data_IF_696231343330
#
_entry.id   IF_696231343330
#
_cell.length_a   1.000
_cell.length_b   1.000
_cell.length_c   1.000
_cell.angle_alpha   90.00
_cell.angle_beta   90.00
_cell.angle_gamma   90.00
#
_symmetry.space_group_name_H-M   'P 1'
#
loop_
_entity.id
_entity.type
_entity.pdbx_description
1 polymer ?
#
# COMPACT_ATOMS: atom_id res chain seq x y z
N UNK A 1 -12.42 -9.85 -47.39
CA UNK A 1 -12.50 -9.35 -45.99
C UNK A 1 -12.54 -10.00 -44.56
N UNK A 2 -10.98 -9.87 -44.11
CA UNK A 2 -10.90 -11.16 -43.36
C UNK A 2 -11.15 -10.67 -42.16
N UNK A 3 -11.92 -11.88 -41.36
CA UNK A 3 -12.67 -11.23 -40.27
C UNK A 3 -11.84 -11.14 -39.02
N UNK A 4 -10.69 -11.50 -39.21
CA UNK A 4 -8.89 -11.80 -38.29
C UNK A 4 -8.82 -10.23 -38.17
N UNK A 5 -8.70 -9.36 -39.09
CA UNK A 5 -8.12 -8.27 -38.72
C UNK A 5 -9.13 -7.12 -37.87
N UNK A 6 -10.34 -7.47 -37.89
CA UNK A 6 -11.14 -6.72 -36.88
C UNK A 6 -10.87 -7.16 -35.40
N UNK A 7 -10.51 -8.76 -35.08
CA UNK A 7 -10.28 -8.83 -33.79
C UNK A 7 -8.70 -8.33 -33.48
N UNK A 8 -7.85 -9.18 -34.42
CA UNK A 8 -6.03 -8.62 -33.64
C UNK A 8 -6.20 -6.85 -33.50
N UNK A 9 -6.63 -6.31 -33.54
CA UNK A 9 -6.62 -4.50 -33.45
C UNK A 9 -7.11 -4.38 -31.91
N UNK A 10 -8.40 -4.85 -31.87
CA UNK A 10 -9.42 -5.04 -30.46
C UNK A 10 -8.53 -5.57 -29.61
N UNK A 11 -7.74 -7.05 -29.86
CA UNK A 11 -6.79 -7.49 -28.68
C UNK A 11 -5.93 -6.95 -28.44
N UNK A 12 -5.05 -5.88 -29.40
CA UNK A 12 -4.20 -5.11 -29.02
C UNK A 12 -4.47 -4.34 -27.75
N UNK A 13 -5.28 -3.68 -28.07
CA UNK A 13 -6.06 -2.71 -27.07
C UNK A 13 -6.40 -2.84 -26.07
N UNK A 14 -7.37 -4.24 -25.88
CA UNK A 14 -7.69 -4.56 -24.93
C UNK A 14 -6.07 -5.19 -23.78
N UNK A 15 -5.28 -5.91 -24.51
CA UNK A 15 -4.05 -5.54 -24.19
C UNK A 15 -3.53 -4.72 -22.87
N UNK A 16 -3.53 -3.24 -24.06
CA UNK A 16 -2.88 -1.89 -23.40
C UNK A 16 -3.65 -1.63 -22.24
N UNK A 17 -5.20 -1.82 -22.43
CA UNK A 17 -5.50 -1.31 -21.57
C UNK A 17 -5.48 -2.41 -20.16
N UNK A 18 -5.61 -3.39 -20.16
CA UNK A 18 -5.25 -4.14 -19.06
C UNK A 18 -4.35 -3.88 -18.49
N UNK A 19 -2.99 -3.49 -19.36
CA UNK A 19 -1.17 -3.48 -18.68
C UNK A 19 -1.32 -2.15 -18.02
N UNK A 20 -2.35 -1.17 -18.16
CA UNK A 20 -2.59 0.36 -17.63
C UNK A 20 -3.34 -0.35 -16.72
N UNK A 21 -4.36 -0.57 -16.39
CA UNK A 21 -4.99 -1.24 -15.34
C UNK A 21 -4.50 -1.81 -13.77
N UNK A 22 -3.55 -2.72 -14.66
CA UNK A 22 -2.77 -3.54 -13.70
C UNK A 22 -1.71 -2.92 -13.07
N UNK A 23 -1.01 -1.44 -13.51
CA UNK A 23 -0.04 -0.86 -13.48
C UNK A 23 -0.78 0.32 -12.29
N UNK A 24 -2.15 0.76 -12.66
CA UNK A 24 -2.26 1.76 -11.93
C UNK A 24 -3.04 0.91 -10.54
N UNK A 25 -3.43 -0.27 -10.67
CA UNK A 25 -3.77 -0.88 -9.56
C UNK A 25 -2.68 -0.72 -8.30
N UNK A 26 -1.58 -1.11 -8.61
CA UNK A 26 -0.52 -1.83 -8.34
C UNK A 26 0.21 -0.55 -7.75
N UNK A 27 0.31 0.44 -8.35
CA UNK A 27 0.61 1.91 -7.73
C UNK A 27 -0.35 2.04 -6.18
N UNK A 28 -2.31 2.02 -6.67
CA UNK A 28 -2.70 2.45 -5.85
C UNK A 28 -2.61 1.06 -4.37
N UNK A 29 -2.50 0.48 -4.40
CA UNK A 29 -1.59 -0.24 -3.43
C UNK A 29 -0.66 -0.47 -2.65
N UNK A 30 0.69 -0.19 -3.23
CA UNK A 30 1.96 0.02 -2.72
C UNK A 30 1.71 1.24 -2.08
N UNK A 31 1.54 2.77 -2.32
CA UNK A 31 1.11 3.78 -1.77
C UNK A 31 0.70 3.84 -0.04
N UNK A 32 -0.32 3.06 0.08
CA UNK A 32 -1.01 2.96 1.05
C UNK A 32 -0.20 2.27 2.13
N UNK A 33 0.56 1.11 1.89
CA UNK A 33 1.07 0.15 2.10
C UNK A 33 2.77 0.80 2.33
N UNK A 34 3.19 1.55 1.75
CA UNK A 34 4.43 2.74 2.14
C UNK A 34 4.36 3.41 3.29
N UNK A 35 3.06 3.59 3.26
CA UNK A 35 2.89 4.53 4.01
C UNK A 35 2.46 3.98 5.73
N UNK A 36 2.00 3.22 5.72
CA UNK A 36 1.57 1.93 6.95
C UNK A 36 3.19 1.92 7.35
N UNK A 37 4.19 0.76 6.63
CA UNK A 37 5.73 0.55 7.02
C UNK A 37 5.97 1.77 7.40
N UNK A 38 5.98 2.81 6.66
CA UNK A 38 6.74 4.43 7.48
C UNK A 38 6.12 4.71 8.52
N UNK A 39 4.69 4.51 9.14
CA UNK A 39 4.23 4.61 10.50
C UNK A 39 4.67 3.56 11.38
N UNK A 40 4.23 2.19 11.14
CA UNK A 40 5.00 1.42 11.87
C UNK A 40 6.70 1.00 11.98
N UNK A 41 7.37 2.48 11.56
CA UNK A 41 8.62 2.04 11.88
C UNK A 41 9.85 1.21 11.00
N UNK A 42 9.14 0.46 10.14
CA UNK A 42 9.75 -0.72 8.99
C UNK A 42 9.95 -0.11 7.94
N UNK A 43 10.63 -0.41 7.47
CA UNK A 43 11.31 0.13 5.92
C UNK A 43 10.41 -0.17 5.02
N UNK A 44 9.93 1.39 4.17
CA UNK A 44 9.07 1.29 3.16
C UNK A 44 9.20 0.43 1.82
N UNK A 45 10.53 0.24 1.58
CA UNK A 45 10.74 -0.81 0.57
C UNK A 45 10.15 -2.34 0.81
N UNK A 46 9.40 -2.25 2.16
CA UNK A 46 8.60 -3.63 2.43
C UNK A 46 7.22 -3.68 1.75
N UNK A 47 6.67 -2.41 1.03
CA UNK A 47 5.58 -2.08 0.39
C UNK A 47 5.57 -3.03 -0.99
N UNK A 48 7.19 -2.89 -1.58
CA UNK A 48 7.56 -3.91 -2.82
C UNK A 48 7.12 -5.40 -2.71
N UNK A 49 7.40 -5.56 -1.70
CA UNK A 49 6.63 -7.12 -1.27
C UNK A 49 5.75 -7.61 -1.22
N UNK A 50 4.64 -6.59 -1.25
CA UNK A 50 3.27 -6.75 -1.32
C UNK A 50 2.85 -7.20 -2.30
N UNK A 51 3.65 -6.74 -3.67
CA UNK A 51 3.21 -7.89 -4.81
C UNK A 51 3.21 -9.14 -5.02
N UNK A 52 3.74 -9.72 -4.31
CA UNK A 52 3.84 -11.37 -4.10
C UNK A 52 2.92 -11.75 -2.70
N UNK A 53 2.20 -12.68 -2.96
CA UNK A 53 1.04 -13.07 -2.48
C UNK A 53 1.19 -13.42 -1.18
N UNK A 54 2.05 -14.61 -1.30
CA UNK A 54 2.82 -15.06 -0.14
C UNK A 54 3.32 -13.92 0.75
N UNK A 55 4.01 -13.05 0.32
CA UNK A 55 4.53 -12.25 1.08
C UNK A 55 3.40 -10.99 1.94
N UNK A 56 2.68 -10.64 0.95
CA UNK A 56 1.84 -9.79 1.82
C UNK A 56 1.15 -10.88 2.77
N UNK A 57 0.71 -12.06 2.46
CA UNK A 57 0.62 -12.40 3.87
C UNK A 57 1.57 -12.36 5.47
N UNK A 58 2.59 -13.15 4.42
CA UNK A 58 3.82 -13.34 6.01
C UNK A 58 4.08 -11.42 6.56
N UNK A 59 3.96 -10.42 6.03
CA UNK A 59 3.89 -9.19 6.17
C UNK A 59 2.89 -8.68 7.34
N UNK A 60 1.23 -9.19 6.78
CA UNK A 60 0.53 -8.38 7.25
C UNK A 60 0.74 -9.36 8.76
N UNK A 61 1.15 -10.62 8.84
CA UNK A 61 1.37 -11.06 10.27
C UNK A 61 2.57 -10.32 11.10
N UNK A 62 3.61 -10.30 10.22
CA UNK A 62 4.66 -8.97 10.55
C UNK A 62 4.11 -8.22 11.49
N UNK A 63 3.47 -7.42 10.61
CA UNK A 63 3.13 -5.81 11.50
C UNK A 63 1.79 -6.12 12.37
N UNK A 64 0.78 -7.65 12.46
CA UNK A 64 -0.22 -7.18 13.36
C UNK A 64 0.76 -7.53 14.66
N UNK A 65 1.37 -8.53 14.57
CA UNK A 65 2.54 -8.70 15.92
C UNK A 65 3.43 -7.91 16.06
N UNK A 66 3.96 -6.88 15.72
CA UNK A 66 4.92 -5.80 15.86
C UNK A 66 4.28 -5.35 16.52
N UNK A 67 5.68 -4.38 17.64
CA UNK A 67 5.29 -2.93 18.54
C UNK A 67 4.96 -2.12 17.99
N UNK A 68 4.18 -1.42 18.00
CA UNK A 68 3.66 -0.23 17.31
C UNK A 68 4.15 0.97 18.37
N UNK A 69 4.65 1.86 18.07
CA UNK A 69 5.05 2.44 18.69
C UNK A 69 4.23 3.88 18.74
N UNK A 70 3.23 3.35 19.73
CA UNK A 70 2.23 4.92 20.55
C UNK A 70 3.46 5.51 21.40
N UNK A 71 3.30 6.39 20.66
CA UNK A 71 3.53 7.73 21.57
C UNK A 71 3.06 8.17 22.76
N UNK A 72 3.02 7.92 24.02
CA UNK A 72 2.37 8.20 24.53
C UNK A 72 1.78 10.03 24.51
N UNK A 73 0.32 10.20 24.25
CA UNK A 73 0.57 11.91 24.14
C UNK A 73 0.88 12.67 25.43
N UNK A 74 1.76 12.74 25.27
CA UNK A 74 3.33 13.47 26.10
C UNK A 74 2.22 14.23 27.18
N UNK A 75 1.70 14.17 28.57
CA UNK A 75 1.32 14.15 29.64
C UNK A 75 1.35 15.82 29.19
N UNK A 76 0.00 17.17 28.36
CA UNK A 76 0.04 18.31 28.41
C UNK A 76 1.06 18.74 29.67
N UNK A 77 2.03 19.59 29.60
CA UNK A 77 2.54 19.96 30.86
C UNK A 77 1.36 20.90 31.32
N UNK A 78 0.14 20.72 31.97
CA UNK A 78 -0.95 21.74 32.17
C UNK A 78 -0.27 21.72 33.79
N UNK A 79 0.40 22.88 33.88
CA UNK A 79 0.62 23.87 34.71
C UNK A 79 -0.03 23.78 35.71
N UNK A 80 -0.53 23.21 36.97
CA UNK A 80 -1.74 23.16 38.11
C UNK A 80 -2.25 24.33 37.90
N UNK A 81 -3.50 24.77 37.93
CA UNK A 81 -4.20 26.13 37.34
C UNK A 81 -4.27 26.76 39.05
N UNK A 82 -3.77 27.79 39.05
CA UNK A 82 -3.24 28.61 40.39
C UNK A 82 -5.02 28.66 40.85
N UNK A 83 -5.42 27.97 41.80
CA UNK A 83 -6.62 27.91 42.87
C UNK A 83 -6.93 29.37 43.15
N UNK A 84 -8.22 30.12 42.83
CA UNK A 84 -8.22 31.27 43.68
C UNK A 84 -8.37 31.36 44.76
#
# INVERSE_FOLDING_TARGET
>A
MDPYHLSTGASFFIFLMLMLIVLVSVVITIIPYWKIFTKAGFSPWLSLLVLLPIANIVILYVVAFSEWNIRPATPSSIPPSPMP
#
